data_IF_306464571584
#
_entry.id   IF_306464571584
#
_cell.length_a   1.000
_cell.length_b   1.000
_cell.length_c   1.000
_cell.angle_alpha   90.00
_cell.angle_beta   90.00
_cell.angle_gamma   90.00
#
_symmetry.space_group_name_H-M   'P 1'
#
loop_
_entity.id
_entity.type
_entity.pdbx_description
1 polymer ?
#
# COMPACT_ATOMS: atom_id res chain seq x y z
N UNK A 1 5.60 -19.35 10.11
CA UNK A 1 5.97 -18.01 10.19
C UNK A 1 5.88 -17.46 11.29
N UNK A 2 5.94 -18.28 12.45
CA UNK A 2 5.79 -17.77 13.95
C UNK A 2 6.33 -16.19 13.99
N UNK A 3 5.66 -15.87 15.30
CA UNK A 3 5.73 -14.15 15.35
C UNK A 3 6.60 -14.13 16.60
N UNK A 4 7.85 -15.25 16.77
CA UNK A 4 8.94 -14.89 17.98
C UNK A 4 9.67 -14.06 17.56
N UNK A 5 10.40 -13.98 16.68
CA UNK A 5 11.34 -12.98 16.11
C UNK A 5 10.56 -11.65 16.04
N UNK A 6 9.66 -11.34 16.06
CA UNK A 6 8.73 -9.70 16.14
C UNK A 6 8.36 -9.96 17.58
N UNK A 7 8.18 -10.30 18.49
CA UNK A 7 8.44 -10.52 19.91
C UNK A 7 9.53 -10.03 20.84
N UNK A 8 10.78 -10.53 19.93
CA UNK A 8 11.88 -10.15 20.57
C UNK A 8 12.69 -9.01 19.87
N UNK A 9 11.72 -8.54 18.86
CA UNK A 9 12.18 -7.36 18.26
C UNK A 9 11.61 -6.06 18.99
N UNK A 10 10.38 -6.56 19.50
CA UNK A 10 9.56 -5.61 20.32
C UNK A 10 10.39 -5.31 21.72
N UNK A 11 10.54 -6.47 22.15
CA UNK A 11 11.37 -6.35 23.46
C UNK A 11 12.43 -5.72 23.38
N UNK A 12 13.13 -5.44 22.71
CA UNK A 12 14.05 -4.70 22.71
C UNK A 12 13.93 -3.10 22.12
N UNK A 13 13.09 -2.79 21.59
CA UNK A 13 12.22 -1.64 21.12
C UNK A 13 11.87 -0.74 22.36
N UNK A 14 10.95 -1.49 22.75
CA UNK A 14 10.46 -1.16 24.23
C UNK A 14 10.92 -1.13 25.87
N UNK A 15 12.49 -1.65 25.48
CA UNK A 15 13.21 -2.30 26.81
C UNK A 15 12.37 -2.52 27.68
N UNK A 16 11.98 -3.22 27.78
CA UNK A 16 10.35 -4.09 28.60
C UNK A 16 10.85 -5.91 27.82
N UNK A 17 10.44 -6.86 28.84
CA UNK A 17 10.52 -7.97 29.10
C UNK A 17 8.89 -8.15 28.16
N UNK A 18 8.72 -8.87 26.97
CA UNK A 18 7.87 -9.17 26.43
C UNK A 18 7.73 -10.90 26.25
N UNK A 19 6.46 -11.42 26.95
CA UNK A 19 6.31 -12.96 27.48
C UNK A 19 5.32 -13.37 25.35
N UNK A 20 6.03 -14.36 25.00
CA UNK A 20 5.90 -15.12 24.02
C UNK A 20 5.10 -15.78 24.27
N UNK A 21 3.78 -16.27 23.55
CA UNK A 21 3.13 -17.44 23.92
C UNK A 21 2.67 -18.32 22.67
N UNK A 22 3.35 -19.24 22.77
CA UNK A 22 3.43 -19.94 20.93
C UNK A 22 2.33 -20.51 20.96
N UNK A 23 1.07 -19.66 21.01
CA UNK A 23 -0.64 -20.38 20.54
C UNK A 23 -0.97 -18.73 21.17
N UNK A 24 -2.62 -18.92 20.46
CA UNK A 24 -3.75 -17.78 20.57
C UNK A 24 -4.85 -18.21 21.60
N UNK A 25 -5.14 -19.11 21.50
CA UNK A 25 -6.12 -19.34 22.54
C UNK A 25 -6.15 -20.81 23.39
N UNK A 26 -7.05 -20.79 24.52
CA UNK A 26 -7.11 -22.21 25.45
C UNK A 26 -6.37 -21.90 26.63
N UNK A 27 -6.73 -23.17 27.21
CA UNK A 27 -6.31 -22.89 28.68
C UNK A 27 -4.66 -22.66 29.05
N UNK A 28 -3.61 -23.04 27.82
CA UNK A 28 -2.45 -22.67 28.39
C UNK A 28 -1.95 -21.19 27.98
N UNK A 29 -2.83 -20.82 27.20
CA UNK A 29 -2.64 -19.30 27.08
C UNK A 29 -2.89 -18.17 28.48
N UNK A 30 -4.14 -18.92 28.43
CA UNK A 30 -4.61 -18.53 29.77
C UNK A 30 -4.17 -18.31 30.86
N UNK A 31 -3.74 -19.22 31.26
CA UNK A 31 -2.81 -19.99 32.71
C UNK A 31 -1.29 -19.06 32.11
N UNK A 32 -0.79 -19.06 31.14
CA UNK A 32 0.23 -18.06 30.93
C UNK A 32 0.39 -16.48 31.14
N UNK A 33 -1.12 -16.17 31.38
CA UNK A 33 -0.90 -14.80 30.91
C UNK A 33 -1.78 -14.94 32.80
N UNK A 34 -2.53 -15.04 33.11
CA UNK A 34 -2.49 -15.23 34.52
C UNK A 34 -1.68 -15.48 35.83
N UNK A 35 -0.57 -16.53 35.03
CA UNK A 35 0.45 -16.89 36.06
C UNK A 35 1.34 -15.78 36.04
N UNK A 36 1.62 -14.76 34.99
CA UNK A 36 2.85 -13.74 34.98
C UNK A 36 2.65 -12.65 35.53
N UNK A 37 3.52 -12.42 35.70
CA UNK A 37 3.98 -10.72 36.86
C UNK A 37 4.54 -9.98 35.56
N UNK A 38 4.45 -9.91 34.48
CA UNK A 38 4.42 -9.18 32.97
C UNK A 38 3.38 -8.99 32.65
N UNK A 39 3.39 -7.60 32.05
CA UNK A 39 2.19 -7.06 31.48
C UNK A 39 2.11 -6.82 29.88
N UNK A 40 3.11 -7.60 29.14
CA UNK A 40 2.65 -7.27 27.52
C UNK A 40 3.51 -9.13 27.42
N UNK A 41 2.33 -9.12 26.12
CA UNK A 41 2.15 -10.80 25.85
C UNK A 41 2.15 -10.76 24.51
N UNK A 42 3.29 -11.22 23.97
CA UNK A 42 2.59 -11.31 22.23
C UNK A 42 2.15 -12.82 21.84
N UNK A 43 0.71 -13.12 21.58
CA UNK A 43 0.67 -14.39 21.24
C UNK A 43 0.84 -14.72 19.88
N UNK A 44 0.81 -15.85 19.25
CA UNK A 44 1.76 -16.54 18.19
C UNK A 44 0.62 -16.47 16.64
N UNK A 45 0.97 -16.21 15.74
CA UNK A 45 0.38 -16.03 14.12
C UNK A 45 -0.94 -16.78 14.46
N UNK A 46 -2.19 -15.40 14.01
CA UNK A 46 -3.15 -15.99 14.39
C UNK A 46 -3.97 -16.35 12.92
N UNK A 47 -2.96 -16.59 12.04
CA UNK A 47 -2.75 -17.21 10.71
C UNK A 47 -2.86 -18.07 10.76
N UNK A 48 -2.22 -19.02 11.49
CA UNK A 48 -2.28 -20.83 12.06
C UNK A 48 -3.58 -21.51 12.47
N UNK A 49 -4.29 -20.49 12.13
CA UNK A 49 -6.23 -20.79 12.72
C UNK A 49 -6.60 -20.47 11.54
N UNK A 50 -7.25 -21.58 10.73
CA UNK A 50 -8.37 -21.41 9.69
C UNK A 50 -9.80 -20.41 10.09
N UNK A 51 -9.85 -20.40 11.14
CA UNK A 51 -11.40 -19.66 12.17
C UNK A 51 -11.03 -18.34 11.67
N UNK A 52 -9.48 -17.99 12.11
CA UNK A 52 -9.06 -16.36 12.17
C UNK A 52 -9.86 -15.92 10.49
N UNK A 53 -9.40 -16.72 9.59
CA UNK A 53 -10.09 -16.11 7.88
C UNK A 53 -11.30 -16.29 7.84
N UNK A 54 -12.01 -16.92 8.65
CA UNK A 54 -13.27 -17.50 8.57
C UNK A 54 -14.41 -16.17 9.17
N UNK A 55 -13.76 -15.72 9.81
CA UNK A 55 -14.73 -14.65 10.77
C UNK A 55 -15.51 -15.27 12.13
N UNK A 56 -14.74 -17.06 12.26
CA UNK A 56 -15.70 -17.64 13.64
C UNK A 56 -15.60 -17.01 14.98
N UNK A 57 -16.65 -17.19 15.22
CA UNK A 57 -17.82 -16.07 16.44
C UNK A 57 -16.87 -17.50 17.34
N UNK A 58 -16.87 -18.54 17.73
CA UNK A 58 -16.45 -19.00 18.97
C UNK A 58 -14.99 -18.87 19.22
N UNK A 59 -13.93 -18.97 17.70
CA UNK A 59 -12.38 -18.51 17.66
C UNK A 59 -12.58 -17.13 18.60
N UNK A 60 -13.42 -16.63 18.18
CA UNK A 60 -13.14 -14.96 18.73
C UNK A 60 -13.36 -14.63 20.25
N UNK A 61 -14.43 -16.24 20.41
CA UNK A 61 -14.63 -15.42 21.71
C UNK A 61 -13.82 -16.78 23.23
N UNK A 62 -13.27 -17.33 22.15
CA UNK A 62 -11.82 -17.73 23.18
C UNK A 62 -10.70 -16.73 23.15
N UNK A 63 -10.73 -15.75 21.96
CA UNK A 63 -9.54 -14.93 22.29
C UNK A 63 -10.13 -13.82 23.14
N UNK A 64 -11.53 -13.72 23.10
CA UNK A 64 -12.26 -12.14 23.78
C UNK A 64 -12.25 -12.50 25.52
N UNK A 65 -12.45 -14.04 25.81
CA UNK A 65 -11.50 -14.18 27.13
C UNK A 65 -10.25 -13.80 28.18
N UNK A 66 -9.10 -13.70 26.73
CA UNK A 66 -7.86 -12.88 27.65
C UNK A 66 -7.88 -11.77 27.96
N UNK A 67 -9.01 -10.65 27.40
CA UNK A 67 -8.99 -9.58 27.54
C UNK A 67 -10.94 -8.55 28.31
N UNK A 68 -10.08 -7.71 28.70
CA UNK A 68 -11.78 -6.77 29.22
C UNK A 68 -12.05 -5.64 28.30
N UNK A 69 -11.00 -5.43 26.73
CA UNK A 69 -11.15 -4.22 26.09
C UNK A 69 -10.49 -4.59 24.62
N UNK A 70 -11.00 -4.47 23.81
CA UNK A 70 -10.10 -4.71 22.34
C UNK A 70 -9.95 -3.38 21.94
N UNK A 71 -9.17 -3.09 21.53
CA UNK A 71 -8.34 -2.50 20.65
C UNK A 71 -7.71 -2.24 19.58
N UNK A 72 -8.24 -2.16 18.34
CA UNK A 72 -7.81 -2.37 16.84
C UNK A 72 -6.86 -1.22 16.58
N UNK A 73 -5.83 -1.16 16.48
CA UNK A 73 -4.57 -0.42 15.97
C UNK A 73 -4.11 -1.21 14.89
N UNK A 74 -4.63 -1.59 13.88
CA UNK A 74 -3.53 -2.09 12.75
C UNK A 74 -5.00 -2.25 11.53
N UNK A 75 -4.69 -0.83 10.91
CA UNK A 75 -5.18 -0.37 10.04
C UNK A 75 -5.26 -1.17 8.36
N UNK A 76 -3.97 -2.01 8.13
CA UNK A 76 -3.49 -2.36 7.07
C UNK A 76 -4.93 -4.23 7.29
N UNK A 77 -5.38 -4.39 8.06
CA UNK A 77 -6.42 -5.72 8.24
C UNK A 77 -7.85 -5.09 8.04
N UNK A 78 -7.97 -3.88 8.30
CA UNK A 78 -9.33 -3.33 8.66
C UNK A 78 -10.43 -3.40 7.11
N UNK A 79 -9.51 -3.77 6.34
CA UNK A 79 -10.22 -4.27 4.90
C UNK A 79 -10.82 -5.83 4.38
N UNK A 80 -10.53 -6.42 5.79
CA UNK A 80 -11.28 -7.66 5.80
C UNK A 80 -12.05 -7.96 7.16
N UNK A 81 -12.38 -8.73 7.07
CA UNK A 81 -13.63 -9.57 8.42
C UNK A 81 -13.19 -10.81 9.16
N UNK A 82 -11.67 -10.46 10.14
CA UNK A 82 -10.95 -12.10 10.42
C UNK A 82 -11.66 -12.06 11.78
N UNK A 83 -11.77 -13.32 12.74
CA UNK A 83 -12.08 -13.29 13.83
C UNK A 83 -11.58 -12.18 14.69
N UNK A 84 -10.52 -12.36 14.63
CA UNK A 84 -10.06 -11.27 15.48
C UNK A 84 -10.26 -9.48 15.26
N UNK A 85 -10.81 -9.25 14.01
CA UNK A 85 -11.15 -7.95 13.70
C UNK A 85 -12.56 -7.87 13.75
N UNK A 86 -13.64 -8.84 13.52
CA UNK A 86 -14.48 -8.52 13.28
C UNK A 86 -15.40 -9.36 14.28
N UNK A 87 -15.85 -10.84 14.01
CA UNK A 87 -16.53 -11.38 15.52
C UNK A 87 -15.83 -10.98 16.61
N UNK A 88 -14.63 -10.67 16.98
CA UNK A 88 -14.46 -9.96 18.14
C UNK A 88 -15.03 -9.26 18.74
N UNK A 89 -15.31 -8.00 18.42
CA UNK A 89 -16.09 -6.90 18.42
C UNK A 89 -17.56 -7.27 19.16
N UNK A 90 -17.86 -8.37 18.97
CA UNK A 90 -19.30 -9.33 19.60
C UNK A 90 -19.60 -9.29 21.27
N UNK A 91 -17.79 -9.37 21.89
CA UNK A 91 -17.65 -9.64 22.68
C UNK A 91 -16.98 -8.57 23.70
N UNK A 92 -16.71 -8.06 23.08
CA UNK A 92 -15.52 -6.90 24.11
C UNK A 92 -16.38 -5.55 23.68
N UNK A 93 -15.54 -4.78 24.65
CA UNK A 93 -16.01 -3.02 24.07
C UNK A 93 -14.96 -2.94 22.86
N UNK A 94 -14.96 -2.50 22.20
CA UNK A 94 -14.32 -2.06 20.86
C UNK A 94 -14.01 -0.74 20.42
N UNK A 95 -12.49 -0.08 20.27
CA UNK A 95 -12.23 1.16 20.38
C UNK A 95 -11.21 1.27 18.74
N UNK A 96 -11.07 2.13 18.33
CA UNK A 96 -9.68 2.78 17.34
C UNK A 96 -8.27 2.85 18.51
N UNK A 97 -7.43 2.25 17.72
CA UNK A 97 -6.23 2.61 18.33
C UNK A 97 -5.76 3.82 17.38
N UNK A 98 -4.53 4.57 18.28
CA UNK A 98 -3.82 5.86 17.92
C UNK A 98 -3.50 5.89 16.45
N UNK A 99 -2.90 4.52 15.82
CA UNK A 99 -2.34 4.81 14.39
C UNK A 99 -3.37 4.61 13.53
N UNK A 100 -4.33 3.48 14.01
CA UNK A 100 -5.78 3.73 13.11
C UNK A 100 -6.83 4.89 12.98
N UNK A 101 -6.51 5.77 13.86
CA UNK A 101 -6.95 7.06 14.22
C UNK A 101 -6.47 8.30 12.93
N UNK A 102 -5.06 8.08 13.11
CA UNK A 102 -3.97 8.87 12.28
C UNK A 102 -4.48 7.96 10.90
N UNK A 103 -4.41 7.28 10.49
CA UNK A 103 -4.64 6.90 9.46
C UNK A 103 -6.03 7.71 8.42
N UNK A 104 -6.97 6.93 9.36
CA UNK A 104 -8.22 7.24 9.26
C UNK A 104 -8.26 8.95 8.42
N UNK A 105 -8.00 9.89 9.69
CA UNK A 105 -8.08 10.66 10.00
C UNK A 105 -7.27 11.64 8.23
N UNK A 106 -5.84 10.96 8.35
CA UNK A 106 -5.10 11.91 7.49
C UNK A 106 -5.97 11.36 5.95
N UNK A 107 -6.01 10.30 5.69
CA UNK A 107 -6.55 9.80 4.52
C UNK A 107 -8.23 10.07 4.25
N UNK A 108 -8.98 10.66 4.86
CA UNK A 108 -10.07 11.27 4.86
C UNK A 108 -9.78 12.61 4.10
N UNK A 109 -8.96 13.15 4.29
CA UNK A 109 -8.02 14.66 3.79
C UNK A 109 -7.96 14.45 2.07
N UNK A 110 -7.35 13.33 1.75
CA UNK A 110 -7.56 13.10 0.41
C UNK A 110 -9.42 13.01 -0.25
N UNK A 111 -10.55 12.80 0.35
CA UNK A 111 -11.73 12.74 0.21
C UNK A 111 -12.27 14.01 0.18
N UNK A 112 -12.52 15.42 1.38
CA UNK A 112 -12.52 16.02 1.89
C UNK A 112 -11.65 17.56 1.83
N UNK A 113 -12.44 18.61 1.74
CA UNK A 113 -10.98 19.41 2.01
C UNK A 113 -9.96 19.57 0.80
N UNK A 114 -10.04 18.88 -0.18
CA UNK A 114 -8.88 19.04 -1.42
C UNK A 114 -8.06 19.94 -1.22
N UNK A 115 -6.99 20.08 -1.62
CA UNK A 115 -6.12 21.40 -2.07
C UNK A 115 -5.69 20.90 -3.10
N UNK A 116 -5.65 22.02 -4.50
CA UNK A 116 -5.66 21.69 -5.82
C UNK A 116 -4.22 22.56 -6.10
N UNK A 117 -3.07 22.41 -6.87
CA UNK A 117 -3.41 21.21 -7.91
C UNK A 117 -3.37 19.32 -7.08
N UNK A 118 -3.86 19.00 -7.43
CA UNK A 118 -4.00 17.20 -6.54
C UNK A 118 -3.48 16.43 -7.80
N UNK A 119 -2.37 15.86 -7.05
CA UNK A 119 -1.63 14.49 -7.93
C UNK A 119 -1.68 13.49 -7.39
N UNK A 120 -1.82 12.42 -8.21
CA UNK A 120 -2.30 11.18 -7.53
C UNK A 120 -1.35 10.08 -8.39
N UNK A 121 -0.01 9.45 -8.15
CA UNK A 121 1.22 8.61 -8.53
C UNK A 121 0.72 7.18 -8.35
N UNK A 122 0.85 6.43 -9.18
CA UNK A 122 0.27 4.88 -9.18
C UNK A 122 1.35 4.13 -10.59
N UNK A 123 1.95 3.09 -9.34
CA UNK A 123 2.76 2.77 -9.97
C UNK A 123 2.46 0.86 -9.65
N UNK A 124 3.52 0.33 -10.11
CA UNK A 124 3.61 -1.13 -9.32
C UNK A 124 3.41 -2.40 -10.64
N UNK A 125 2.62 -3.57 -10.37
CA UNK A 125 3.14 -4.55 -10.96
C UNK A 125 1.37 -4.76 -11.97
N UNK A 126 0.76 -4.77 -11.13
CA UNK A 126 -1.38 -5.14 -11.11
C UNK A 126 -1.92 -4.00 -11.46
N UNK A 127 -2.91 -3.83 -12.87
CA UNK A 127 -3.27 -2.74 -12.57
C UNK A 127 -4.66 -2.95 -12.25
N UNK A 128 -5.79 -4.06 -12.44
CA UNK A 128 -6.45 -4.69 -11.12
C UNK A 128 -6.71 -4.08 -9.92
N UNK A 129 -5.89 -3.97 -9.20
CA UNK A 129 -5.55 -3.72 -8.13
C UNK A 129 -5.92 -1.93 -7.67
N UNK A 130 -5.21 -1.30 -9.01
CA UNK A 130 -5.35 -0.44 -8.81
C UNK A 130 -6.48 0.49 -9.79
N UNK A 131 -7.61 0.17 -10.67
CA UNK A 131 -8.50 0.49 -11.06
C UNK A 131 -9.79 1.01 -10.41
N UNK A 132 -10.12 0.70 -9.35
CA UNK A 132 -10.85 1.26 -8.27
C UNK A 132 -10.68 2.41 -7.87
N UNK A 133 -9.79 2.67 -7.49
CA UNK A 133 -8.88 4.19 -7.32
C UNK A 133 -8.20 4.98 -8.11
N UNK A 134 -8.30 4.25 -9.16
CA UNK A 134 -7.92 5.43 -10.71
C UNK A 134 -9.35 5.85 -11.32
N UNK A 135 -10.57 5.32 -10.80
CA UNK A 135 -11.53 5.63 -11.28
C UNK A 135 -12.12 6.43 -10.37
N UNK A 136 -11.93 6.66 -9.09
CA UNK A 136 -12.33 7.45 -7.85
C UNK A 136 -11.70 8.68 -8.09
N UNK A 137 -10.56 8.52 -8.29
CA UNK A 137 -9.81 9.87 -8.77
C UNK A 137 -9.78 10.22 -9.42
N UNK A 138 -10.04 9.81 -10.92
CA UNK A 138 -10.60 10.57 -12.30
C UNK A 138 -11.70 11.83 -12.23
N UNK A 139 -12.28 11.96 -11.14
CA UNK A 139 -13.42 12.48 -11.16
C UNK A 139 -13.13 13.37 -9.79
N UNK A 140 -11.66 13.30 -9.13
CA UNK A 140 -11.45 14.10 -8.27
C UNK A 140 -9.94 15.09 -8.52
N UNK A 141 -8.79 14.34 -8.79
CA UNK A 141 -7.50 14.26 -8.31
C UNK A 141 -7.96 16.09 -9.85
N UNK A 142 -6.47 16.26 -10.51
CA UNK A 142 -6.50 17.03 -11.22
C UNK A 142 -5.25 16.07 -12.45
N UNK A 143 -4.55 15.34 -11.77
CA UNK A 143 -3.61 14.82 -12.44
C UNK A 143 -3.08 13.01 -12.00
N UNK A 144 -3.42 12.22 -12.86
CA UNK A 144 -3.13 10.65 -12.28
C UNK A 144 -1.91 10.34 -13.17
N UNK A 145 -0.75 10.13 -12.96
CA UNK A 145 0.46 9.83 -13.32
C UNK A 145 0.74 8.25 -13.10
N UNK A 146 0.84 7.64 -14.08
CA UNK A 146 0.92 5.99 -14.58
C UNK A 146 2.54 5.40 -14.67
N UNK A 147 2.71 4.58 -13.83
CA UNK A 147 3.99 4.08 -14.12
C UNK A 147 3.92 2.89 -13.66
N UNK A 148 5.05 1.87 -14.16
CA UNK A 148 5.09 0.02 -13.97
C UNK A 148 4.10 -0.57 -15.27
N UNK A 149 3.80 -1.65 -14.34
CA UNK A 149 3.00 -2.61 -15.35
C UNK A 149 1.71 -2.03 -15.47
N UNK A 150 1.41 -0.99 -14.63
CA UNK A 150 -0.09 -0.15 -14.93
C UNK A 150 -0.26 0.15 -16.42
N UNK A 151 1.21 0.88 -16.54
CA UNK A 151 1.47 2.00 -17.29
C UNK A 151 1.69 0.75 -18.83
N UNK A 152 1.97 0.09 -18.46
CA UNK A 152 2.28 -0.64 -20.08
C UNK A 152 1.38 -1.49 -20.14
N UNK A 153 -0.02 -1.78 -19.56
CA UNK A 153 -1.33 -2.32 -19.52
C UNK A 153 -1.81 -1.68 -20.57
N UNK A 154 -1.94 -0.07 -19.98
CA UNK A 154 -2.50 0.98 -20.69
C UNK A 154 -2.01 1.08 -22.20
N UNK A 155 -0.85 0.82 -22.57
CA UNK A 155 -0.12 1.57 -23.44
C UNK A 155 -0.59 0.26 -24.71
N UNK A 156 -0.23 -1.04 -23.88
CA UNK A 156 -1.05 -2.42 -24.97
C UNK A 156 -2.61 -2.31 -25.08
N UNK A 157 -3.36 -1.64 -24.12
CA UNK A 157 -4.76 -1.30 -24.29
C UNK A 157 -5.44 -0.14 -25.43
N UNK A 158 -4.10 0.43 -25.48
CA UNK A 158 -4.12 1.60 -26.93
C UNK A 158 -3.76 1.42 -27.94
N UNK A 159 -3.03 0.31 -28.38
CA UNK A 159 -2.47 -0.70 -29.14
C UNK A 159 -0.89 -0.29 -29.69
N UNK A 160 0.00 -0.06 -28.82
CA UNK A 160 0.98 -0.03 -28.49
C UNK A 160 1.85 -1.45 -28.47
N UNK A 161 3.29 -1.53 -29.11
CA UNK A 161 3.82 -2.42 -28.80
C UNK A 161 4.30 -2.66 -27.37
N UNK A 162 4.45 -3.02 -26.05
CA UNK A 162 5.27 -3.30 -24.92
C UNK A 162 5.95 -4.76 -24.79
N UNK A 163 6.50 -5.14 -25.85
CA UNK A 163 6.98 -6.51 -26.21
C UNK A 163 6.77 -7.69 -24.88
N UNK A 164 7.82 -8.01 -23.71
CA UNK A 164 7.84 -9.47 -22.84
C UNK A 164 7.95 -8.39 -21.52
N UNK A 165 7.27 -7.11 -21.63
CA UNK A 165 6.78 -6.64 -20.38
C UNK A 165 5.85 -6.47 -19.44
N UNK A 166 6.05 -6.90 -18.47
CA UNK A 166 4.77 -6.88 -17.46
C UNK A 166 3.58 -6.29 -17.92
N UNK A 167 2.50 -7.05 -18.20
CA UNK A 167 1.01 -6.83 -18.28
C UNK A 167 0.32 -7.28 -17.34
N UNK A 168 -1.68 -6.87 -17.29
CA UNK A 168 -2.22 -8.14 -17.13
C UNK A 168 -3.37 -8.38 -18.59
N UNK A 169 -2.93 -9.28 -19.12
CA UNK A 169 -3.84 -9.49 -20.61
C UNK A 169 -5.68 -9.05 -20.27
N UNK A 170 -5.62 -9.76 -19.14
CA UNK A 170 -7.07 -10.02 -18.73
C UNK A 170 -7.94 -8.56 -18.60
N UNK A 171 -7.07 -7.47 -18.30
CA UNK A 171 -7.50 -6.32 -18.05
C UNK A 171 -7.38 -5.64 -19.07
N UNK A 172 -7.03 -5.46 -20.22
CA UNK A 172 -6.97 -4.97 -21.13
C UNK A 172 -8.48 -3.89 -21.56
N UNK A 173 -9.25 -4.97 -21.73
CA UNK A 173 -10.41 -4.03 -21.84
C UNK A 173 -11.44 -3.18 -21.10
N UNK A 174 -10.96 -3.22 -19.83
CA UNK A 174 -11.21 -2.39 -18.83
C UNK A 174 -9.90 -1.38 -18.95
N UNK A 175 -8.67 -1.31 -18.78
CA UNK A 175 -7.91 -0.52 -18.69
C UNK A 175 -8.33 0.31 -20.43
N UNK A 176 -8.38 -0.01 -21.90
CA UNK A 176 -8.73 0.62 -23.05
C UNK A 176 -10.31 1.58 -22.81
N UNK A 177 -10.66 1.12 -21.59
CA UNK A 177 -11.92 2.41 -21.72
C UNK A 177 -11.07 3.63 -20.47
N UNK A 178 -10.13 3.68 -19.99
CA UNK A 178 -10.09 4.37 -19.18
C UNK A 178 -9.01 5.80 -20.24
N UNK A 179 -9.69 6.60 -19.43
CA UNK A 179 -9.71 8.10 -20.56
C UNK A 179 -9.65 9.74 -19.49
N UNK A 180 -9.11 10.29 -20.10
CA UNK A 180 -9.39 11.59 -18.79
C UNK A 180 -10.63 11.91 -19.06
N UNK A 181 -10.97 12.06 -17.15
CA UNK A 181 -12.40 13.17 -17.05
C UNK A 181 -11.80 14.16 -16.61
N UNK A 182 -12.12 15.00 -15.51
CA UNK A 182 -11.93 15.66 -14.60
C UNK A 182 -9.92 15.90 -14.56
N UNK A 183 -9.86 14.98 -14.28
CA UNK A 183 -8.57 14.67 -13.96
C UNK A 183 -7.52 13.77 -15.38
N UNK A 184 -6.33 15.02 -15.32
CA UNK A 184 -5.53 14.54 -16.69
C UNK A 184 -5.07 12.52 -16.60
N UNK A 185 -5.17 12.53 -17.23
CA UNK A 185 -4.24 10.77 -17.27
C UNK A 185 -2.99 10.74 -18.04
N UNK A 186 -2.05 11.07 -17.36
CA UNK A 186 -0.49 11.35 -17.72
C UNK A 186 0.14 9.51 -18.13
N UNK A 187 0.61 9.11 -19.08
CA UNK A 187 1.62 7.93 -19.47
C UNK A 187 2.64 8.88 -19.23
N UNK A 188 4.09 7.82 -19.08
CA UNK A 188 5.18 7.86 -19.82
C UNK A 188 5.40 7.61 -20.87
N UNK A 189 6.22 8.29 -22.12
CA UNK A 189 6.32 8.17 -23.12
C UNK A 189 7.68 7.87 -23.95
N UNK A 190 8.29 7.86 -22.73
CA UNK A 190 9.50 7.51 -22.83
C UNK A 190 9.96 6.41 -21.54
N UNK A 191 10.76 5.18 -21.96
CA UNK A 191 11.08 4.06 -20.80
C UNK A 191 12.24 3.33 -21.15
N UNK A 192 12.80 2.83 -19.90
CA UNK A 192 14.36 2.21 -20.16
C UNK A 192 13.52 0.90 -20.74
N UNK A 193 14.61 0.12 -21.13
CA UNK A 193 14.31 -1.42 -21.71
C UNK A 193 15.07 -2.07 -21.81
N UNK A 194 15.04 -3.06 -21.49
CA UNK A 194 15.91 -4.52 -21.62
C UNK A 194 15.35 -5.92 -22.17
N UNK A 195 16.14 -6.72 -22.65
CA UNK A 195 16.22 -8.46 -22.76
C UNK A 195 15.77 -9.55 -21.51
N UNK A 196 16.38 -8.83 -20.58
CA UNK A 196 16.26 -9.58 -19.37
C UNK A 196 16.08 -8.39 -18.05
N UNK A 197 15.30 -9.11 -16.87
CA UNK A 197 15.31 -8.44 -15.52
C UNK A 197 16.13 -9.02 -14.56
N UNK A 198 16.98 -9.15 -14.69
CA UNK A 198 18.88 -9.79 -14.21
C UNK A 198 19.53 -8.86 -14.85
N UNK A 199 19.01 -8.01 -16.34
CA UNK A 199 19.86 -7.03 -16.84
C UNK A 199 20.74 -6.26 -15.93
N UNK A 200 22.06 -5.58 -16.22
CA UNK A 200 22.38 -4.31 -15.37
C UNK A 200 22.42 -3.11 -15.83
N UNK A 201 21.80 -3.10 -17.21
CA UNK A 201 22.17 -1.74 -18.01
C UNK A 201 20.72 -1.75 -18.88
N UNK A 202 20.37 -0.88 -18.82
CA UNK A 202 18.87 -0.76 -20.05
C UNK A 202 19.28 0.52 -20.85
N UNK A 203 17.79 0.37 -22.31
CA UNK A 203 18.29 1.43 -23.45
C UNK A 203 16.92 2.16 -23.27
N UNK A 204 17.51 3.56 -23.37
CA UNK A 204 16.09 4.47 -23.79
C UNK A 204 15.44 4.36 -24.89
N UNK A 205 14.50 3.96 -24.98
CA UNK A 205 13.31 4.13 -25.98
C UNK A 205 11.60 4.87 -25.97
N UNK A 206 11.50 5.65 -27.31
CA UNK A 206 10.10 6.22 -26.94
C UNK A 206 9.18 4.28 -27.01
N UNK A 207 7.87 4.44 -26.47
CA UNK A 207 6.84 3.80 -26.87
C UNK A 207 6.78 3.21 -28.13
N UNK A 208 6.84 4.26 -28.96
CA UNK A 208 6.39 3.44 -30.72
C UNK A 208 7.48 3.12 -31.16
N UNK A 209 8.87 2.88 -30.43
CA UNK A 209 9.88 2.16 -30.87
C UNK A 209 10.32 0.80 -30.00
N UNK A 210 9.11 0.67 -29.37
CA UNK A 210 9.66 -0.89 -28.33
C UNK A 210 9.14 -2.10 -29.45
N UNK A 211 9.82 -2.86 -29.43
CA UNK A 211 9.56 -3.97 -30.42
C UNK A 211 9.49 -5.14 -29.21
N UNK A 212 9.03 -6.79 -29.84
CA UNK A 212 8.32 -7.67 -29.19
C UNK A 212 9.40 -8.30 -28.80
N UNK A 213 10.78 -7.76 -28.48
CA UNK A 213 12.20 -8.51 -27.64
C UNK A 213 12.04 -7.71 -26.08
N UNK A 214 11.52 -6.85 -26.21
CA UNK A 214 12.18 -5.73 -25.44
C UNK A 214 10.89 -5.53 -23.95
N UNK A 215 11.64 -5.26 -22.96
CA UNK A 215 11.11 -5.47 -21.73
C UNK A 215 11.28 -3.93 -20.70
N UNK A 216 10.12 -3.36 -20.87
CA UNK A 216 10.07 -2.15 -20.33
C UNK A 216 10.32 -2.49 -18.71
N UNK A 217 11.62 -1.65 -18.01
CA UNK A 217 11.88 -1.76 -16.60
C UNK A 217 11.78 -0.92 -15.93
N UNK A 218 11.76 0.51 -16.16
CA UNK A 218 11.76 1.81 -15.47
C UNK A 218 10.83 2.65 -16.66
N UNK A 219 10.87 4.11 -16.06
CA UNK A 219 10.03 5.06 -17.31
C UNK A 219 11.24 6.28 -17.52
N UNK A 220 11.12 6.76 -18.77
CA UNK A 220 12.43 7.53 -19.12
C UNK A 220 12.72 8.41 -18.37
N UNK A 221 13.82 9.31 -18.94
CA UNK A 221 13.98 10.60 -18.05
C UNK A 221 13.08 11.96 -18.53
N UNK A 222 12.54 11.26 -19.52
CA UNK A 222 11.82 12.61 -20.14
C UNK A 222 10.53 12.44 -19.64
N UNK A 223 9.74 11.48 -18.97
CA UNK A 223 8.60 11.16 -18.55
C UNK A 223 9.04 11.28 -17.11
N UNK A 224 9.77 11.17 -16.55
CA UNK A 224 10.44 11.24 -14.97
C UNK A 224 10.19 12.89 -14.54
N UNK A 225 11.37 13.61 -15.78
CA UNK A 225 11.15 15.58 -15.84
C UNK A 225 9.69 15.62 -15.61
N UNK A 226 8.83 15.42 -16.47
CA UNK A 226 7.18 15.79 -16.08
C UNK A 226 6.82 15.73 -15.12
N UNK A 227 6.94 13.98 -14.82
CA UNK A 227 6.29 13.68 -13.51
C UNK A 227 7.00 15.04 -11.98
N UNK A 228 8.00 14.59 -11.89
CA UNK A 228 8.92 15.41 -11.00
C UNK A 228 7.92 17.19 -11.01
N UNK A 229 7.78 18.29 -12.15
CA UNK A 229 7.13 18.84 -12.37
C UNK A 229 5.87 19.24 -12.09
N UNK A 230 5.06 18.09 -12.50
CA UNK A 230 4.31 18.08 -11.74
C UNK A 230 3.94 17.98 -10.42
N UNK A 231 4.40 17.11 -9.33
CA UNK A 231 4.94 16.88 -8.03
C UNK A 231 4.93 18.09 -7.49
N UNK A 232 6.38 19.13 -8.26
CA UNK A 232 6.51 19.94 -7.46
C UNK A 232 5.45 21.15 -7.21
N UNK A 233 4.49 21.30 -8.36
CA UNK A 233 3.42 22.47 -8.33
C UNK A 233 2.03 22.01 -7.27
N UNK A 234 2.03 20.58 -6.93
CA UNK A 234 1.02 19.57 -6.21
C UNK A 234 1.24 20.63 -4.55
N UNK A 235 -0.50 20.80 -4.16
CA UNK A 235 -0.66 21.01 -3.12
C UNK A 235 -1.38 19.72 -2.37
N UNK A 236 -1.93 18.55 -2.87
CA UNK A 236 -2.27 16.97 -2.42
C UNK A 236 -1.49 16.41 -3.42
N UNK A 237 -0.51 15.10 -2.44
CA UNK A 237 -0.28 14.30 -3.74
C UNK A 237 -0.30 13.02 -2.78
N UNK A 238 -1.09 12.32 -3.63
CA UNK A 238 -1.07 10.49 -3.27
C UNK A 238 0.16 9.54 -4.25
N UNK A 239 1.06 9.03 -3.04
CA UNK A 239 1.70 7.93 -4.19
C UNK A 239 1.57 6.77 -3.51
N UNK A 240 1.75 5.48 -4.34
CA UNK A 240 1.49 4.41 -3.94
C UNK A 240 1.89 3.27 -5.42
N UNK A 241 2.85 2.53 -5.07
CA UNK A 241 4.03 1.72 -6.28
C UNK A 241 4.82 2.53 -7.00
N UNK A 242 5.69 1.69 -7.28
CA UNK A 242 7.05 1.92 -7.43
C UNK A 242 6.47 2.44 -9.43
N UNK A 243 7.79 3.71 -10.04
CA UNK A 243 7.29 3.31 -11.12
C UNK A 243 8.02 2.67 -12.01
N UNK A 244 9.22 1.50 -12.09
CA UNK A 244 9.55 0.91 -12.87
C UNK A 244 9.96 -0.70 -11.74
N UNK A 245 10.93 -1.43 -12.12
CA UNK A 245 11.28 -2.53 -11.66
C UNK A 245 11.92 -2.20 -10.45
N UNK A 246 11.74 -2.25 -8.95
CA UNK A 246 12.28 -1.91 -8.12
C UNK A 246 13.34 -3.00 -7.59
N UNK A 247 13.31 -4.16 -7.78
CA UNK A 247 13.69 -5.13 -7.29
C UNK A 247 15.28 -5.40 -7.82
N UNK A 248 15.28 -4.72 -9.15
CA UNK A 248 16.61 -4.62 -9.68
C UNK A 248 17.44 -3.18 -9.50
N UNK A 249 18.28 -2.64 -8.71
CA UNK A 249 18.95 -1.31 -7.99
C UNK A 249 19.09 -0.75 -9.63
N UNK A 250 19.32 -1.29 -10.72
CA UNK A 250 19.73 -0.38 -11.80
C UNK A 250 18.56 0.30 -12.66
N UNK A 251 17.32 -0.34 -12.04
CA UNK A 251 15.92 0.28 -12.83
C UNK A 251 15.15 1.01 -11.70
N UNK A 252 15.94 1.63 -10.36
CA UNK A 252 15.13 2.13 -9.89
C UNK A 252 15.25 3.83 -10.05
N UNK A 253 15.57 3.91 -10.86
CA UNK A 253 16.16 5.86 -10.79
C UNK A 253 14.67 6.57 -11.11
N UNK A 254 13.93 6.25 -11.86
CA UNK A 254 12.59 7.19 -11.63
C UNK A 254 12.34 6.83 -10.50
N UNK A 255 11.95 6.29 -9.80
CA UNK A 255 11.10 5.16 -8.38
C UNK A 255 11.61 6.67 -7.37
N UNK A 256 13.12 6.51 -7.45
CA UNK A 256 14.13 7.78 -6.49
C UNK A 256 14.07 9.02 -7.04
N UNK A 257 13.57 9.37 -8.40
CA UNK A 257 13.95 10.66 -8.20
C UNK A 257 12.54 11.22 -7.85
N UNK A 258 11.24 10.59 -8.04
CA UNK A 258 9.99 10.36 -7.67
C UNK A 258 9.68 11.04 -6.02
N UNK A 259 10.20 9.66 -5.33
CA UNK A 259 10.31 10.02 -3.72
C UNK A 259 10.78 11.45 -3.68
N UNK A 260 12.05 11.43 -4.11
CA UNK A 260 12.83 12.69 -3.33
C UNK A 260 12.06 13.97 -3.43
N UNK A 261 11.24 14.16 -5.30
CA UNK A 261 10.58 15.18 -5.45
C UNK A 261 9.28 15.36 -4.60
N UNK A 262 8.59 14.33 -4.29
CA UNK A 262 7.52 14.27 -3.29
C UNK A 262 8.30 14.56 -1.74
N UNK A 263 9.37 14.29 -1.38
CA UNK A 263 9.63 14.22 -0.31
C UNK A 263 10.40 15.73 0.26
N UNK A 264 10.32 17.07 -1.20
CA UNK A 264 10.93 17.75 -0.85
C UNK A 264 9.62 19.08 -1.37
N UNK A 265 8.44 18.54 -1.82
CA UNK A 265 7.25 18.95 -1.37
C UNK A 265 6.57 19.30 0.17
N UNK A 266 6.22 20.26 0.40
CA UNK A 266 6.19 21.05 1.46
C UNK A 266 4.62 20.95 1.92
N UNK A 267 3.62 20.67 1.31
CA UNK A 267 2.20 20.43 1.07
C UNK A 267 1.77 18.66 1.35
N UNK A 268 0.65 18.79 1.74
CA UNK A 268 -0.26 17.45 2.30
C UNK A 268 0.48 16.33 1.25
N UNK A 269 1.53 15.34 1.51
CA UNK A 269 1.85 13.98 1.00
C UNK A 269 1.27 12.90 1.33
N UNK A 270 0.69 12.14 1.28
CA UNK A 270 -0.03 10.66 1.54
C UNK A 270 0.59 9.73 0.87
N UNK A 271 1.86 8.77 1.22
CA UNK A 271 2.94 7.69 0.82
C UNK A 271 2.01 6.19 0.58
N UNK A 272 2.17 5.47 0.36
CA UNK A 272 1.58 3.33 0.87
C UNK A 272 2.11 2.20 -0.31
N UNK A 273 1.85 1.56 0.41
CA UNK A 273 2.01 0.18 -0.53
C UNK A 273 3.10 -0.47 -0.34
N UNK A 274 3.83 -1.13 -0.51
CA UNK A 274 4.81 -2.60 0.63
C UNK A 274 6.12 -1.71 -0.24
N UNK A 275 5.97 -1.86 -1.67
CA UNK A 275 7.16 -1.63 -2.23
C UNK A 275 7.75 -0.16 -1.97
N UNK A 276 6.41 0.72 -2.30
CA UNK A 276 7.15 2.12 -1.89
C UNK A 276 7.53 2.43 -0.65
N UNK A 277 6.69 1.74 0.72
CA UNK A 277 7.21 1.97 1.73
C UNK A 277 9.18 1.44 2.20
N UNK A 278 9.35 -0.08 1.32
CA UNK A 278 10.90 0.14 1.13
C UNK A 278 11.44 0.94 0.87
N UNK A 279 11.19 1.95 -0.21
CA UNK A 279 11.89 2.49 -1.47
C UNK A 279 12.18 3.57 -0.62
N UNK A 280 11.21 4.44 0.47
CA UNK A 280 11.14 5.35 0.81
C UNK A 280 11.99 5.40 2.10
N UNK A 281 11.99 4.01 2.81
CA UNK A 281 12.98 3.84 3.97
C UNK A 281 14.54 3.46 3.78
N UNK A 282 14.57 2.97 2.92
CA UNK A 282 16.28 2.72 2.06
C UNK A 282 16.80 4.03 1.80
N UNK A 283 15.87 4.98 1.15
CA UNK A 283 16.05 6.54 0.95
C UNK A 283 16.61 7.64 2.71
N UNK A 284 15.79 6.84 3.37
CA UNK A 284 15.90 7.76 4.29
C UNK A 284 15.13 9.24 4.30
N UNK A 285 13.59 8.58 4.10
CA UNK A 285 12.52 9.64 3.33
C UNK A 285 11.21 9.99 4.44
N UNK A 286 11.39 8.61 5.29
CA UNK A 286 9.73 7.96 5.72
C UNK A 286 9.44 10.02 6.67
N UNK A 287 9.91 10.06 7.38
CA UNK A 287 9.65 11.57 8.07
C UNK A 287 9.24 12.85 7.51
N UNK A 288 10.05 12.19 5.71
CA UNK A 288 9.56 13.94 5.23
C UNK A 288 8.02 13.94 4.34
N UNK A 289 7.07 13.35 5.05
CA UNK A 289 6.11 12.61 4.01
C UNK A 289 4.72 12.98 5.39
N UNK A 290 3.66 13.83 4.86
CA UNK A 290 2.99 14.10 5.85
C UNK A 290 2.20 12.54 6.30
N UNK A 291 2.03 11.68 5.45
CA UNK A 291 1.67 9.95 5.82
C UNK A 291 1.88 9.58 4.86
N UNK A 292 2.73 7.84 5.74
CA UNK A 292 3.06 7.25 5.63
C UNK A 292 1.95 5.97 5.87
N UNK A 293 1.79 5.93 5.12
CA UNK A 293 0.41 4.93 5.16
C UNK A 293 0.95 3.51 5.29
N UNK A 294 0.56 2.52 6.39
CA UNK A 294 0.89 1.25 6.67
C UNK A 294 0.30 0.44 6.04
N UNK A 295 -1.44 0.88 5.65
CA UNK A 295 -2.43 0.61 5.04
C UNK A 295 -2.61 -0.90 4.08
N UNK A 296 -1.64 -0.75 2.82
CA UNK A 296 -1.57 -0.74 1.59
C UNK A 296 -2.57 -1.23 0.71
N UNK A 297 -3.34 -2.21 0.98
CA UNK A 297 -4.27 -2.24 0.23
C UNK A 297 -5.30 -1.86 0.81
N UNK A 298 -5.40 -1.72 2.07
CA UNK A 298 -6.70 -1.20 3.11
C UNK A 298 -6.56 0.07 2.65
N UNK A 299 -5.61 1.32 2.60
CA UNK A 299 -5.33 2.52 2.07
C UNK A 299 -6.10 2.58 0.79
N UNK A 300 -5.85 1.97 -0.46
CA UNK A 300 -6.42 1.94 -1.73
C UNK A 300 -7.87 1.48 -1.56
N UNK A 301 -8.20 0.70 -0.88
CA UNK A 301 -10.15 0.26 -0.38
C UNK A 301 -10.78 1.54 0.26
N UNK A 302 -9.99 2.32 1.38
CA UNK A 302 -10.86 3.22 2.25
C UNK A 302 -10.63 4.05 0.84
N UNK A 303 -9.91 4.66 -0.15
CA UNK A 303 -10.11 5.71 -0.78
C UNK A 303 -10.98 5.27 -1.65
N UNK A 304 -11.21 4.12 -1.97
CA UNK A 304 -12.06 4.00 -3.13
C UNK A 304 -13.84 3.41 -2.77
N UNK A 305 -13.85 3.32 -1.34
CA UNK A 305 -14.81 2.82 -0.87
C UNK A 305 -15.49 3.84 0.09
N UNK A 306 -14.30 4.59 0.30
CA UNK A 306 -14.92 5.86 1.69
C UNK A 306 -15.35 4.93 3.14
N UNK A 307 -15.37 3.58 3.09
CA UNK A 307 -15.32 2.71 4.18
C UNK A 307 -14.90 1.53 4.31
N UNK A 308 -13.87 1.25 5.69
CA UNK A 308 -13.69 -0.54 5.67
C UNK A 308 -14.47 -0.99 5.96
N UNK A 309 -14.96 -2.75 6.43
CA UNK A 309 -15.72 -3.38 6.71
C UNK A 309 -15.13 -3.15 8.25
N UNK A 310 -14.26 -2.93 8.73
CA UNK A 310 -14.07 -3.32 10.10
C UNK A 310 -14.07 -1.87 10.70
N UNK A 311 -13.97 -0.55 10.25
CA UNK A 311 -14.46 0.12 11.10
C UNK A 311 -15.92 0.82 11.64
N UNK A 312 -16.80 0.20 10.85
CA UNK A 312 -18.04 0.04 11.65
C UNK A 312 -18.25 -0.28 12.84
N UNK A 313 -17.10 -1.30 13.41
CA UNK A 313 -17.06 -1.45 14.65
C UNK A 313 -16.51 -1.18 16.07
N UNK A 314 -16.35 -0.48 15.75
CA UNK A 314 -14.85 0.89 16.54
C UNK A 314 -15.96 1.74 17.05
N UNK A 315 -15.51 2.30 18.35
CA UNK A 315 -15.93 3.70 18.92
C UNK A 315 -14.98 4.35 19.08
#
# INVERSE_FOLDING_TARGET
LSLLPIAKHLEKLLNQKIIFIDDCVGKKVKEAIESSEEKIFVLENLRFYKEEEKNDKSFAQELAKLADVYVNDAFGVCHRLNASVGAITNFLPSYSGLLLEKEVKNLQKLKKNIKHPFVVILGGAKISTKLPIINEFLDIADYILLGGGLANTIWKARGFEVGKSLIEEEKIPEAKKLGSRKAELILPRDFIITSSFESSKGKLKEIENINKKDIIVDIGETSTKVFCQLIKSAKTILWNGPMGYWENKNFQTATIKIAKAIAQNKNFTVVGGGETLIAIEQLKLIDKYSLVSTGGGAMLEFLAKDNLPALKFLE
#
